data_IF_098102405844
#
_entry.id   IF_098102405844
#
_cell.length_a   1.000
_cell.length_b   1.000
_cell.length_c   1.000
_cell.angle_alpha   90.00
_cell.angle_beta   90.00
_cell.angle_gamma   90.00
#
_symmetry.space_group_name_H-M   'P 1'
#
loop_
_entity.id
_entity.type
_entity.pdbx_description
1 polymer ?
#
# COMPACT_ATOMS: atom_id res chain seq x y z
N UNK A 1 3.56 -41.70 10.43
CA UNK A 1 2.56 -40.62 10.44
C UNK A 1 3.82 -39.16 10.03
N UNK A 2 3.96 -38.66 8.97
CA UNK A 2 4.82 -37.62 8.68
C UNK A 2 4.52 -36.40 9.38
N UNK A 3 4.63 -36.01 10.47
CA UNK A 3 4.77 -34.41 10.80
C UNK A 3 4.58 -33.35 9.14
N UNK A 4 3.72 -33.04 8.62
CA UNK A 4 4.12 -32.27 7.79
C UNK A 4 4.50 -30.67 8.32
N UNK A 5 5.35 -30.11 8.96
CA UNK A 5 6.28 -29.51 9.25
C UNK A 5 6.28 -28.05 7.86
N UNK A 6 5.41 -28.31 7.59
CA UNK A 6 5.54 -26.56 6.48
C UNK A 6 5.51 -25.48 7.57
N UNK A 7 6.42 -24.53 7.29
CA UNK A 7 6.31 -23.33 8.00
C UNK A 7 5.11 -22.48 8.57
N UNK A 8 4.51 -22.51 9.63
CA UNK A 8 3.26 -21.61 9.64
C UNK A 8 3.49 -20.34 8.86
N UNK A 9 2.63 -20.19 7.78
CA UNK A 9 2.42 -18.85 6.86
C UNK A 9 1.42 -17.74 7.53
N UNK A 10 1.54 -16.73 7.86
CA UNK A 10 0.90 -15.73 8.30
C UNK A 10 0.65 -14.41 7.28
N UNK A 11 -0.61 -14.18 7.04
CA UNK A 11 -1.00 -13.25 6.20
C UNK A 11 -1.34 -11.86 6.88
N UNK A 12 -1.33 -10.39 7.00
CA UNK A 12 -1.52 -9.73 7.68
C UNK A 12 -1.16 -8.47 6.83
N UNK A 13 -1.96 -6.93 6.91
CA UNK A 13 -2.16 -6.15 6.74
C UNK A 13 -2.56 -4.77 7.23
N UNK A 14 -1.81 -3.85 7.07
CA UNK A 14 -2.45 -2.52 7.95
C UNK A 14 -3.15 -1.25 6.98
N UNK A 15 -4.18 -0.51 7.54
CA UNK A 15 -4.28 0.25 6.49
C UNK A 15 -3.55 1.64 7.23
N UNK A 16 -3.10 2.30 6.04
CA UNK A 16 -2.38 3.74 6.54
C UNK A 16 -3.38 4.66 6.53
N UNK A 17 -3.93 4.30 7.60
CA UNK A 17 -4.98 5.36 8.29
C UNK A 17 -4.10 6.46 9.54
N UNK A 18 -3.92 7.69 8.77
CA UNK A 18 -3.56 8.87 10.29
C UNK A 18 -2.54 8.50 10.51
N UNK A 19 -1.59 8.87 11.70
CA UNK A 19 -0.46 9.04 12.04
C UNK A 19 0.21 7.56 12.60
N UNK A 20 1.13 7.15 12.77
CA UNK A 20 1.33 5.68 13.70
C UNK A 20 0.91 6.27 15.56
N UNK A 21 0.60 5.80 15.74
CA UNK A 21 0.68 5.59 16.97
C UNK A 21 0.75 4.46 18.03
N UNK A 22 0.46 4.56 19.51
CA UNK A 22 1.00 3.85 20.28
C UNK A 22 0.25 2.12 20.40
N UNK A 23 -1.17 2.76 19.92
CA UNK A 23 -2.15 1.46 19.83
C UNK A 23 -1.52 0.17 18.55
N UNK A 24 -1.41 1.64 17.13
CA UNK A 24 -1.00 0.53 15.94
C UNK A 24 0.57 -0.57 16.65
N UNK A 25 1.73 0.14 17.43
CA UNK A 25 2.83 -0.40 17.79
C UNK A 25 2.79 -1.35 18.95
N UNK A 26 1.82 -1.21 19.88
CA UNK A 26 1.32 -2.69 20.95
C UNK A 26 0.42 -3.54 19.60
N UNK A 27 -0.44 -3.33 19.34
CA UNK A 27 -1.48 -3.78 18.45
C UNK A 27 -1.03 -4.84 17.06
N UNK A 28 -0.17 -3.77 16.45
CA UNK A 28 0.28 -4.72 15.11
C UNK A 28 1.72 -5.15 15.17
N UNK A 29 2.57 -4.16 14.87
CA UNK A 29 4.11 -3.77 15.10
C UNK A 29 4.85 -4.56 15.82
N UNK A 30 4.64 -4.96 16.47
CA UNK A 30 5.44 -5.78 17.61
C UNK A 30 5.10 -7.15 17.10
N UNK A 31 3.90 -7.50 17.27
CA UNK A 31 2.96 -8.75 16.76
C UNK A 31 3.80 -8.91 15.77
N UNK A 32 3.99 -8.62 14.75
CA UNK A 32 4.40 -8.81 13.43
C UNK A 32 6.46 -9.08 13.72
N UNK A 33 6.83 -8.18 14.43
CA UNK A 33 8.40 -8.19 14.55
C UNK A 33 8.18 -9.95 15.12
N UNK A 34 8.06 -10.16 16.37
CA UNK A 34 8.05 -11.37 16.93
C UNK A 34 7.39 -12.36 15.61
N UNK A 35 6.56 -12.33 14.82
CA UNK A 35 6.51 -13.56 14.25
C UNK A 35 7.16 -13.63 12.79
N UNK A 36 7.96 -12.75 12.37
CA UNK A 36 8.43 -12.63 11.60
C UNK A 36 9.93 -13.99 11.55
N UNK A 37 10.26 -14.07 12.98
CA UNK A 37 10.96 -15.16 13.47
C UNK A 37 10.44 -16.69 13.85
N UNK A 38 9.25 -16.26 13.80
CA UNK A 38 8.50 -17.78 13.94
C UNK A 38 7.56 -18.33 12.87
N UNK A 39 7.61 -17.78 11.63
CA UNK A 39 6.85 -17.71 10.54
C UNK A 39 7.07 -16.93 9.03
N UNK A 40 6.48 -17.99 8.24
CA UNK A 40 6.37 -17.24 7.13
C UNK A 40 5.70 -16.06 6.71
N UNK A 41 5.87 -14.90 6.49
CA UNK A 41 4.99 -13.54 6.97
C UNK A 41 4.99 -12.79 5.63
N UNK A 42 3.82 -12.62 4.95
CA UNK A 42 3.38 -11.64 4.03
C UNK A 42 2.53 -10.30 4.80
N UNK A 43 2.96 -9.50 4.75
CA UNK A 43 2.78 -8.41 4.46
C UNK A 43 1.83 -7.37 3.52
N UNK A 44 0.88 -6.65 4.05
CA UNK A 44 0.34 -5.66 2.73
C UNK A 44 0.00 -4.59 3.49
N UNK A 45 -0.02 -3.76 2.38
CA UNK A 45 -1.02 -1.90 2.93
C UNK A 45 -2.21 -2.47 2.11
N UNK A 46 -3.17 -2.49 3.36
CA UNK A 46 -4.82 -2.79 3.48
C UNK A 46 -5.53 -1.47 2.80
N UNK A 47 -4.87 -0.58 2.02
CA UNK A 47 -5.69 0.51 1.60
C UNK A 47 -6.54 0.34 0.44
N UNK A 48 -7.80 0.02 0.94
CA UNK A 48 -9.14 0.24 -0.46
C UNK A 48 -9.51 1.38 -0.65
N UNK A 49 -9.28 2.37 0.30
CA UNK A 49 -10.16 3.79 0.36
C UNK A 49 -9.12 3.94 -1.10
N UNK A 50 -8.06 4.10 -1.05
CA UNK A 50 -7.24 4.72 -2.23
C UNK A 50 -7.36 4.33 -3.40
N UNK A 51 -7.92 2.86 -3.82
CA UNK A 51 -8.77 3.05 -5.25
C UNK A 51 -10.40 2.91 -4.84
N UNK A 52 -10.82 3.44 -4.13
CA UNK A 52 -11.94 3.42 -3.96
C UNK A 52 -13.00 5.16 -3.86
N UNK A 53 -11.97 6.22 -3.51
CA UNK A 53 -12.45 7.65 -3.47
C UNK A 53 -13.75 7.89 -4.67
N UNK A 54 -13.12 7.54 -5.65
CA UNK A 54 -14.59 7.34 -6.80
C UNK A 54 -15.73 6.13 -7.01
N UNK A 55 -16.14 5.77 -5.32
CA UNK A 55 -16.96 4.74 -5.85
C UNK A 55 -17.88 5.37 -4.61
N UNK A 56 -18.40 6.38 -4.31
CA UNK A 56 -19.63 6.83 -2.97
C UNK A 56 -20.63 6.24 -3.56
N UNK A 57 -21.34 6.95 -4.54
CA UNK A 57 -22.47 6.18 -4.80
C UNK A 57 -22.87 4.64 -5.22
N UNK A 58 -23.77 4.06 -3.76
CA UNK A 58 -24.24 3.00 -3.91
C UNK A 58 -23.41 1.77 -4.96
N UNK A 59 -23.28 0.73 -3.18
CA UNK A 59 -22.40 -0.73 -4.17
C UNK A 59 -22.72 -1.53 -2.80
N UNK A 60 -23.31 -2.41 -3.43
CA UNK A 60 -23.23 -3.49 -2.38
C UNK A 60 -21.75 -4.55 -2.25
N UNK A 61 -21.17 -5.18 -2.03
CA UNK A 61 -19.68 -5.83 -1.67
C UNK A 61 -19.50 -6.48 -3.29
N UNK A 62 -20.35 -6.78 -3.87
CA UNK A 62 -20.25 -7.30 -5.62
C UNK A 62 -20.39 -6.12 -6.40
N UNK A 63 -21.01 -4.97 -6.22
CA UNK A 63 -19.90 -3.76 -6.77
C UNK A 63 -19.12 -3.13 -6.95
N UNK A 64 -18.01 -3.75 -5.94
CA UNK A 64 -16.88 -2.85 -5.01
C UNK A 64 -15.56 -4.12 -6.09
N UNK A 65 -15.88 -4.94 -6.82
CA UNK A 65 -15.44 -5.99 -7.61
C UNK A 65 -15.28 -5.39 -9.31
N UNK A 66 -16.71 -5.30 -9.37
CA UNK A 66 -17.51 -4.63 -10.78
C UNK A 66 -16.72 -2.58 -11.13
N UNK A 67 -16.79 -2.21 -10.24
CA UNK A 67 -16.47 -1.06 -10.12
C UNK A 67 -14.74 -0.92 -10.60
N UNK A 68 -13.93 -1.61 -10.06
CA UNK A 68 -12.63 -1.80 -10.43
C UNK A 68 -12.80 -2.45 -11.97
N UNK A 69 -12.90 -3.15 -12.19
CA UNK A 69 -13.70 -3.38 -13.47
C UNK A 69 -13.67 -2.26 -14.84
N UNK A 70 -14.36 -1.61 -14.64
CA UNK A 70 -14.67 -0.39 -15.04
C UNK A 70 -13.61 0.87 -15.33
N UNK A 71 -13.34 0.64 -13.93
CA UNK A 71 -12.00 1.45 -13.90
C UNK A 71 -10.52 1.43 -15.12
N UNK A 72 -10.13 0.28 -14.87
CA UNK A 72 -9.22 -0.29 -15.31
C UNK A 72 -9.22 -1.60 -16.48
N UNK A 73 -10.26 -1.23 -17.08
CA UNK A 73 -10.78 -2.24 -18.23
C UNK A 73 -11.60 -1.18 -19.53
N UNK A 74 -11.68 -0.98 -20.47
CA UNK A 74 -12.35 -1.09 -21.78
C UNK A 74 -13.78 -1.35 -21.46
N UNK A 75 -15.26 -0.47 -21.45
CA UNK A 75 -16.23 -1.07 -21.55
C UNK A 75 -16.56 -2.18 -22.45
N UNK A 76 -15.96 -2.98 -23.79
CA UNK A 76 -16.23 -3.16 -23.71
C UNK A 76 -15.43 -4.85 -23.38
N UNK A 77 -14.43 -5.00 -22.76
CA UNK A 77 -13.80 -6.00 -22.17
C UNK A 77 -14.63 -6.25 -20.51
N UNK A 78 -15.08 -5.18 -20.32
CA UNK A 78 -16.33 -5.34 -18.86
C UNK A 78 -17.41 -6.04 -19.04
N UNK A 79 -17.70 -5.88 -20.35
CA UNK A 79 -19.33 -6.09 -20.72
C UNK A 79 -19.00 -7.80 -21.35
N UNK A 80 -18.21 -8.17 -21.63
CA UNK A 80 -17.52 -9.43 -21.70
C UNK A 80 -17.47 -10.14 -20.83
N UNK A 81 -16.86 -9.61 -19.54
CA UNK A 81 -16.40 -10.43 -18.54
C UNK A 81 -17.78 -10.21 -17.68
N UNK A 82 -18.33 -9.96 -17.71
CA UNK A 82 -19.93 -9.52 -17.18
C UNK A 82 -21.07 -10.83 -17.32
N UNK A 83 -20.59 -11.42 -19.22
CA UNK A 83 -22.09 -12.23 -19.70
C UNK A 83 -20.86 -13.47 -19.50
N UNK A 84 -19.68 -13.62 -19.55
CA UNK A 84 -19.02 -14.31 -18.87
C UNK A 84 -18.91 -15.12 -17.66
N UNK A 85 -18.85 -14.43 -16.49
CA UNK A 85 -19.05 -13.91 -14.92
C UNK A 85 -20.80 -14.87 -14.26
N UNK A 86 -21.66 -13.87 -15.40
CA UNK A 86 -23.19 -14.12 -14.92
C UNK A 86 -23.53 -15.79 -15.87
N UNK A 87 -23.09 -16.49 -16.36
CA UNK A 87 -23.15 -17.31 -17.48
C UNK A 87 -22.27 -18.72 -16.92
N UNK A 88 -21.21 -18.16 -15.83
CA UNK A 88 -20.83 -19.33 -15.21
C UNK A 88 -19.86 -19.81 -16.16
N UNK A 89 -19.47 -19.25 -17.34
CA UNK A 89 -18.23 -19.55 -18.00
C UNK A 89 -17.03 -19.71 -17.54
N UNK A 90 -16.75 -18.36 -16.74
CA UNK A 90 -15.36 -18.25 -16.39
C UNK A 90 -15.50 -18.05 -14.37
N UNK A 91 -14.62 -18.89 -13.75
CA UNK A 91 -14.48 -18.62 -12.64
C UNK A 91 -14.08 -17.32 -12.12
N UNK A 92 -14.55 -17.06 -10.64
CA UNK A 92 -14.01 -15.75 -9.84
C UNK A 92 -12.40 -15.58 -9.92
N UNK A 93 -11.62 -17.02 -10.16
CA UNK A 93 -10.10 -16.65 -10.08
C UNK A 93 -9.82 -16.25 -11.28
N UNK A 94 -10.49 -16.69 -12.73
CA UNK A 94 -9.78 -16.12 -13.98
C UNK A 94 -10.46 -14.46 -13.83
N UNK A 95 -11.52 -14.26 -13.67
CA UNK A 95 -12.29 -13.07 -13.67
C UNK A 95 -11.20 -11.43 -12.20
N UNK A 96 -11.12 -12.30 -11.22
CA UNK A 96 -10.13 -11.74 -10.66
C UNK A 96 -8.63 -11.46 -11.83
N UNK A 97 -8.23 -12.60 -12.08
CA UNK A 97 -6.18 -12.57 -12.98
C UNK A 97 -6.91 -11.65 -14.07
N UNK A 98 -7.93 -11.39 -14.70
CA UNK A 98 -7.79 -10.30 -15.72
C UNK A 98 -8.44 -9.13 -15.32
N UNK A 99 -8.33 -8.57 -13.80
CA UNK A 99 -8.28 -7.28 -13.56
C UNK A 99 -7.05 -7.27 -13.22
N UNK A 100 -6.20 -8.07 -12.18
CA UNK A 100 -5.06 -8.19 -12.05
C UNK A 100 -4.30 -7.41 -12.92
N UNK A 101 -4.05 -8.62 -14.16
CA UNK A 101 -3.64 -8.16 -15.60
C UNK A 101 -3.28 -6.66 -16.20
N UNK A 102 -4.06 -5.91 -16.35
CA UNK A 102 -5.16 -4.36 -16.07
C UNK A 102 -4.24 -4.01 -15.03
N UNK A 103 -4.60 -4.33 -13.67
CA UNK A 103 -3.67 -3.24 -13.00
C UNK A 103 -2.44 -3.35 -13.02
N UNK A 104 -1.68 -4.67 -13.16
CA UNK A 104 -0.23 -4.78 -13.41
C UNK A 104 0.38 -3.71 -14.65
N UNK A 105 0.20 -3.54 -15.28
CA UNK A 105 0.00 -2.71 -16.85
C UNK A 105 -0.19 -1.40 -16.52
N UNK A 106 -1.11 -1.01 -15.95
CA UNK A 106 -1.15 0.42 -15.32
C UNK A 106 -0.50 0.89 -14.07
N UNK A 107 0.36 -0.44 -13.42
CA UNK A 107 1.50 -0.06 -12.41
C UNK A 107 2.77 0.20 -13.00
N UNK A 108 3.10 -0.48 -14.17
CA UNK A 108 4.62 -0.45 -14.56
C UNK A 108 5.29 0.46 -14.30
N UNK A 109 4.59 1.97 -14.98
CA UNK A 109 5.57 2.90 -14.72
C UNK A 109 6.24 2.82 -12.90
N UNK A 110 5.15 2.90 -12.23
CA UNK A 110 5.40 3.07 -10.99
C UNK A 110 6.76 2.05 -10.32
N UNK A 111 6.36 0.83 -11.09
CA UNK A 111 7.37 -0.59 -10.86
C UNK A 111 8.59 -0.12 -11.48
N UNK A 112 8.64 0.46 -12.60
CA UNK A 112 10.30 0.61 -12.98
C UNK A 112 10.79 1.72 -12.65
N UNK A 113 10.04 2.91 -12.05
CA UNK A 113 10.71 3.72 -11.28
C UNK A 113 11.12 3.77 -9.58
N UNK A 114 10.40 2.21 -9.58
CA UNK A 114 10.74 1.85 -8.28
C UNK A 114 12.06 0.84 -8.31
N UNK A 115 12.00 0.63 -9.03
CA UNK A 115 13.19 -0.78 -9.48
C UNK A 115 14.40 -0.31 -9.36
N UNK A 116 14.82 1.11 -9.39
CA UNK A 116 16.28 1.34 -8.91
C UNK A 116 16.63 1.53 -7.34
N UNK A 117 15.46 1.90 -6.64
CA UNK A 117 15.51 2.30 -5.06
C UNK A 117 15.37 0.20 -4.78
N UNK A 118 14.64 -0.40 -5.10
CA UNK A 118 14.47 -2.02 -4.77
C UNK A 118 16.40 -2.59 -5.18
N UNK A 119 17.11 -2.37 -6.23
CA UNK A 119 18.23 -2.95 -5.91
C UNK A 119 19.35 -2.05 -5.45
N UNK A 120 19.29 -1.39 -4.57
CA UNK A 120 19.50 -0.24 -3.91
C UNK A 120 18.74 0.73 -3.09
N UNK A 121 18.73 0.25 -2.07
CA UNK A 121 18.59 1.13 -0.71
C UNK A 121 19.23 2.36 -0.92
N UNK A 122 20.72 2.46 -0.64
CA UNK A 122 21.33 3.69 -0.63
C UNK A 122 20.71 5.01 -1.27
N UNK A 123 20.03 4.17 -2.32
CA UNK A 123 19.42 5.44 -3.71
C UNK A 123 18.47 6.55 -2.55
N UNK A 124 17.78 5.72 -1.84
CA UNK A 124 16.58 6.31 -0.74
C UNK A 124 17.49 7.35 -0.34
N UNK A 125 18.11 6.98 0.47
CA UNK A 125 18.84 7.78 1.64
C UNK A 125 19.73 8.99 0.76
N UNK A 126 20.14 8.52 -0.59
CA UNK A 126 20.75 10.23 -1.65
C UNK A 126 19.43 10.86 -1.62
N UNK A 127 18.37 10.16 -1.81
CA UNK A 127 17.12 11.24 -2.29
C UNK A 127 16.84 11.93 -0.93
N UNK A 128 16.66 11.29 0.16
CA UNK A 128 16.16 12.06 1.55
C UNK A 128 17.22 12.83 2.26
N UNK A 129 18.98 12.81 1.66
CA UNK A 129 19.26 13.58 2.38
C UNK A 129 19.80 15.55 1.38
N UNK A 130 19.36 15.15 -0.03
CA UNK A 130 19.41 15.98 -0.66
C UNK A 130 18.11 17.12 -0.47
N UNK A 131 16.73 15.99 -0.08
CA UNK A 131 15.35 16.64 0.43
C UNK A 131 16.05 17.41 2.23
N UNK A 132 16.49 16.79 2.52
CA UNK A 132 16.40 16.82 4.06
C UNK A 132 17.24 18.36 4.10
N UNK A 133 18.65 18.40 3.62
CA UNK A 133 19.20 19.33 3.79
C UNK A 133 18.71 20.72 3.09
N UNK A 134 17.97 21.31 2.87
CA UNK A 134 17.69 22.85 2.13
C UNK A 134 16.08 22.61 3.37
N UNK A 135 15.53 21.32 3.36
CA UNK A 135 14.27 22.06 4.32
C UNK A 135 15.07 21.80 5.94
N UNK A 136 15.72 21.49 6.04
CA UNK A 136 16.65 21.66 7.59
C UNK A 136 17.33 22.97 8.14
N UNK A 137 17.59 24.02 6.60
CA UNK A 137 17.95 25.50 6.97
C UNK A 137 16.62 26.20 6.89
N UNK A 138 15.77 25.64 6.37
CA UNK A 138 14.22 26.65 6.54
C UNK A 138 13.86 26.55 7.87
N UNK A 139 13.67 25.00 8.21
CA UNK A 139 13.37 24.55 9.86
C UNK A 139 13.97 25.21 10.81
N UNK A 140 15.55 25.28 10.90
CA UNK A 140 16.48 26.10 11.75
C UNK A 140 16.06 27.55 11.77
N UNK A 141 16.04 28.05 10.57
CA UNK A 141 15.37 29.70 10.32
C UNK A 141 14.47 29.93 11.25
N UNK A 142 13.53 28.89 11.01
CA UNK A 142 12.03 28.99 11.76
C UNK A 142 12.00 28.94 12.83
N UNK A 143 12.87 28.17 13.54
CA UNK A 143 12.92 27.12 14.87
C UNK A 143 13.78 28.80 15.78
N UNK A 144 14.83 29.33 14.93
CA UNK A 144 15.54 30.29 15.75
C UNK A 144 14.32 31.85 15.83
N UNK A 145 13.63 32.05 14.45
CA UNK A 145 12.77 33.07 15.02
C UNK A 145 11.87 32.77 15.86
N UNK A 146 10.99 31.50 16.18
CA UNK A 146 10.48 31.58 17.28
C UNK A 146 10.93 31.06 18.92
N UNK A 147 12.28 30.64 18.68
CA UNK A 147 12.82 30.77 19.90
C UNK A 147 13.72 32.37 20.05
N UNK A 148 13.59 32.95 18.86
CA UNK A 148 14.20 34.91 19.41
C UNK A 148 12.27 35.09 19.95
N UNK A 149 11.40 35.13 19.70
CA UNK A 149 10.40 35.67 20.10
C UNK A 149 9.87 34.99 21.46
N UNK A 150 10.13 33.76 21.95
CA UNK A 150 9.70 33.20 23.20
C UNK A 150 10.80 33.35 23.97
N UNK A 151 12.11 34.11 23.85
CA UNK A 151 13.20 34.71 24.77
C UNK A 151 13.86 33.55 24.77
N UNK A 152 13.87 32.36 24.70
CA UNK A 152 14.74 31.19 24.87
C UNK A 152 16.23 31.14 23.65
N UNK A 153 16.99 32.55 24.59
CA UNK A 153 18.84 32.34 24.52
C UNK A 153 19.47 31.26 25.43
N UNK A 154 19.42 30.16 24.50
CA UNK A 154 20.59 29.42 25.12
C UNK A 154 22.29 29.98 24.94
N UNK A 155 22.78 30.44 25.35
CA UNK A 155 24.45 30.78 25.37
C UNK A 155 25.21 29.60 25.22
#
# INVERSE_FOLDING_TARGET
MSSNTEPRRILSGMRPTGRLDLGHDQGVLKNWVRRHEESECFYFVADWYALTTYCEESASMDDLAWGLHRVYMSQEKHDELAEDCKSTTIGCVDCKRSLLDSLLKEQTLHRERVEPFEKDPGKTWEVNELGWTPAWVVAQETLNEMRAALGMRYT
#
